data_IF_157337223648
#
_entry.id   IF_157337223648
#
_cell.length_a   1.000
_cell.length_b   1.000
_cell.length_c   1.000
_cell.angle_alpha   90.00
_cell.angle_beta   90.00
_cell.angle_gamma   90.00
#
_symmetry.space_group_name_H-M   'P 1'
#
loop_
_entity.id
_entity.type
_entity.pdbx_description
1 polymer ?
#
# COMPACT_ATOMS: atom_id res chain seq x y z
N UNK A 1 -80.29 -4.60 -9.89
CA UNK A 1 -78.81 -3.85 -10.19
C UNK A 1 -77.83 -3.70 -9.32
N UNK A 2 -77.09 -4.67 -9.26
CA UNK A 2 -75.86 -5.13 -10.56
C UNK A 2 -75.91 -3.61 -11.37
N UNK A 3 -74.79 -2.79 -10.78
CA UNK A 3 -74.31 -2.53 -11.43
C UNK A 3 -72.58 -2.18 -10.58
N UNK A 4 -71.35 -2.41 -11.03
CA UNK A 4 -69.72 -2.37 -10.84
C UNK A 4 -68.85 -2.58 -9.42
N UNK A 5 -68.11 -3.16 -9.76
CA UNK A 5 -66.93 -3.40 -9.38
C UNK A 5 -66.13 -4.58 -9.17
N UNK A 6 -65.31 -4.60 -10.47
CA UNK A 6 -64.37 -5.20 -10.93
C UNK A 6 -63.13 -4.24 -10.72
N UNK A 7 -61.65 -4.69 -10.42
CA UNK A 7 -60.75 -4.00 -10.55
C UNK A 7 -60.19 -3.90 -8.67
N UNK A 8 -59.73 -3.95 -7.90
CA UNK A 8 -58.46 -4.17 -8.23
C UNK A 8 -57.46 -5.74 -7.90
N UNK A 9 -57.18 -6.80 -8.36
CA UNK A 9 -56.68 -7.79 -7.85
C UNK A 9 -54.92 -7.18 -8.19
N UNK A 10 -54.17 -7.44 -7.28
CA UNK A 10 -52.80 -7.95 -7.63
C UNK A 10 -51.60 -6.85 -7.91
N UNK A 11 -50.90 -6.28 -7.03
CA UNK A 11 -49.47 -5.86 -7.07
C UNK A 11 -49.05 -5.50 -5.71
N UNK A 12 -48.24 -6.64 -4.89
CA UNK A 12 -47.17 -6.50 -4.03
C UNK A 12 -46.71 -7.67 -4.63
N UNK A 13 -46.16 -6.97 -5.48
CA UNK A 13 -44.62 -7.41 -6.45
C UNK A 13 -43.73 -7.05 -4.89
N UNK A 14 -42.92 -8.43 -4.71
CA UNK A 14 -41.68 -8.18 -3.50
C UNK A 14 -40.31 -7.03 -4.57
N UNK A 15 -40.06 -5.96 -3.81
CA UNK A 15 -39.35 -5.25 -4.35
C UNK A 15 -37.91 -5.73 -3.06
N UNK A 16 -37.45 -6.78 -2.98
CA UNK A 16 -36.19 -7.44 -2.50
C UNK A 16 -35.18 -6.96 -3.38
N UNK A 17 -34.98 -6.15 -2.96
CA UNK A 17 -33.60 -5.09 -3.75
C UNK A 17 -32.60 -6.47 -2.88
N UNK A 18 -32.18 -6.78 -3.65
CA UNK A 18 -30.89 -7.61 -3.29
C UNK A 18 -29.83 -6.90 -3.26
N UNK A 19 -29.43 -6.31 -2.09
CA UNK A 19 -28.25 -5.82 -1.97
C UNK A 19 -26.87 -6.56 -1.50
N UNK A 20 -26.19 -6.61 -3.06
CA UNK A 20 -24.88 -7.24 -3.04
C UNK A 20 -24.17 -6.25 -2.92
N UNK A 21 -24.16 -6.61 -1.41
CA UNK A 21 -22.78 -6.10 -0.55
C UNK A 21 -21.59 -6.52 -1.22
N UNK A 22 -20.67 -5.96 -2.12
CA UNK A 22 -19.35 -6.10 -2.36
C UNK A 22 -18.74 -5.51 -1.72
N UNK A 23 -18.02 -6.25 -0.78
CA UNK A 23 -17.10 -6.37 0.07
C UNK A 23 -15.97 -5.41 -0.87
N UNK A 24 -16.01 -4.26 -0.33
CA UNK A 24 -14.19 -3.41 -0.14
C UNK A 24 -13.56 -3.37 0.40
N UNK A 25 -11.93 -3.26 -0.09
CA UNK A 25 -11.17 -3.47 1.04
C UNK A 25 -10.82 -2.57 1.22
N UNK A 26 -10.89 -2.43 3.20
CA UNK A 26 -10.87 -1.81 4.40
C UNK A 26 -9.33 -1.68 5.13
N UNK A 27 -8.98 -0.95 5.40
CA UNK A 27 -8.20 -0.47 6.44
C UNK A 27 -8.69 0.39 7.21
N UNK A 28 -7.64 0.37 8.76
CA UNK A 28 -8.12 0.68 9.49
C UNK A 28 -6.64 1.81 9.94
N UNK A 29 -6.67 3.56 9.28
CA UNK A 29 -5.83 4.15 10.22
C UNK A 29 -5.48 4.13 11.73
N UNK A 30 -3.88 4.04 12.12
CA UNK A 30 -3.88 3.98 13.17
C UNK A 30 -2.84 5.41 13.19
N UNK A 31 -3.56 6.45 14.48
CA UNK A 31 -2.63 7.32 14.75
C UNK A 31 -1.94 7.63 15.94
N UNK A 32 -0.35 7.79 15.42
CA UNK A 32 0.24 8.17 16.62
C UNK A 32 0.34 9.60 17.36
N UNK A 33 1.38 10.09 17.80
CA UNK A 33 1.85 11.45 18.00
C UNK A 33 1.72 12.21 16.91
N UNK A 34 2.38 11.69 15.98
CA UNK A 34 2.96 12.81 14.91
C UNK A 34 2.67 12.10 13.63
N UNK A 35 1.89 11.06 13.34
CA UNK A 35 1.97 10.56 12.22
C UNK A 35 0.59 9.30 12.61
N UNK A 36 -0.33 9.76 11.36
CA UNK A 36 -1.55 8.78 10.92
C UNK A 36 -0.94 7.66 9.64
N UNK A 37 -0.78 6.54 10.23
CA UNK A 37 -0.38 5.43 9.51
C UNK A 37 -1.39 4.70 8.78
N UNK A 38 -1.38 3.78 7.66
CA UNK A 38 -2.76 3.54 7.39
C UNK A 38 -1.85 2.49 6.10
N UNK A 39 -2.48 1.08 6.13
CA UNK A 39 -2.30 -0.10 4.67
C UNK A 39 -3.25 0.15 4.11
N UNK A 40 -2.48 0.93 2.78
CA UNK A 40 -3.73 1.53 1.48
C UNK A 40 -3.59 0.18 0.02
N UNK A 41 -4.77 -0.19 -0.33
CA UNK A 41 -4.88 -0.92 -1.78
C UNK A 41 -4.97 -0.19 -2.83
N UNK A 42 -4.67 -0.34 -3.94
CA UNK A 42 -4.62 0.46 -5.05
C UNK A 42 -6.30 -0.19 -5.83
N UNK A 43 -6.59 -0.90 -5.36
CA UNK A 43 -8.08 -1.64 -5.85
C UNK A 43 -8.87 -2.60 -5.00
N UNK A 44 -9.88 -2.85 -4.86
CA UNK A 44 -10.90 -2.75 -4.21
C UNK A 44 -10.84 -4.65 -3.65
N UNK A 45 -10.11 -5.74 -4.55
CA UNK A 45 -9.79 -7.13 -4.41
C UNK A 45 -8.84 -7.29 -5.33
N UNK A 46 -8.98 -8.47 -5.29
CA UNK A 46 -7.79 -9.40 -5.88
C UNK A 46 -7.98 -10.50 -6.41
N UNK A 47 -7.56 -11.00 -7.16
CA UNK A 47 -7.90 -12.66 -7.47
C UNK A 47 -7.02 -13.51 -7.45
N UNK A 48 -7.10 -14.93 -7.49
CA UNK A 48 -6.08 -15.50 -7.10
C UNK A 48 -4.84 -15.62 -7.66
N UNK A 49 -3.60 -15.78 -7.26
CA UNK A 49 -2.42 -15.50 -8.16
C UNK A 49 -2.19 -14.51 -8.46
N UNK A 50 -2.59 -13.30 -8.58
CA UNK A 50 -2.89 -12.21 -9.26
C UNK A 50 -2.06 -11.01 -8.28
N UNK A 51 -1.20 -9.82 -8.61
CA UNK A 51 -0.26 -9.37 -8.03
C UNK A 51 -1.63 -7.86 -7.60
N UNK A 52 -1.52 -6.81 -6.87
CA UNK A 52 -2.06 -5.86 -6.41
C UNK A 52 -0.95 -5.11 -5.58
N UNK A 53 -0.97 -4.03 -5.83
CA UNK A 53 -0.64 -2.51 -5.33
C UNK A 53 -0.95 -2.54 -3.99
N UNK A 54 -0.38 -2.49 -3.09
CA UNK A 54 -0.47 -1.81 -1.66
C UNK A 54 0.28 -0.81 -1.12
N UNK A 55 0.52 -0.21 -0.31
CA UNK A 55 1.02 1.00 0.27
C UNK A 55 0.66 1.05 1.79
N UNK A 56 2.12 1.58 2.34
CA UNK A 56 2.15 2.33 3.58
C UNK A 56 2.03 3.67 3.16
N UNK A 57 0.63 4.10 3.82
CA UNK A 57 0.49 5.58 3.58
C UNK A 57 1.04 6.36 4.88
N UNK A 58 1.70 7.49 5.16
CA UNK A 58 2.28 8.20 6.23
C UNK A 58 1.74 9.65 6.06
N UNK A 59 0.68 9.89 6.58
CA UNK A 59 0.40 11.68 6.82
C UNK A 59 0.87 12.07 8.23
N UNK A 60 2.25 13.30 8.21
CA UNK A 60 2.76 13.56 8.81
C UNK A 60 2.11 14.53 9.68
N UNK A 61 2.15 15.19 10.77
CA UNK A 61 1.42 16.50 11.39
C UNK A 61 2.59 17.44 10.63
N UNK A 62 2.14 18.83 10.78
CA UNK A 62 3.17 19.67 10.10
C UNK A 62 4.57 19.82 11.00
N UNK A 63 5.49 20.37 9.74
CA UNK A 63 6.96 20.16 9.84
C UNK A 63 7.96 19.15 10.80
N UNK A 64 6.73 17.75 11.18
CA UNK A 64 7.18 16.64 11.07
C UNK A 64 7.67 15.44 9.75
N UNK A 65 9.11 15.26 9.95
CA UNK A 65 9.05 14.49 8.85
C UNK A 65 9.34 12.89 9.02
N UNK A 66 9.28 11.73 8.07
CA UNK A 66 10.08 10.71 7.77
C UNK A 66 11.22 10.48 7.26
N UNK A 67 11.86 9.20 7.45
CA UNK A 67 13.04 8.95 5.93
C UNK A 67 13.01 8.76 5.14
N UNK A 68 13.66 8.33 4.21
CA UNK A 68 13.82 8.18 2.59
C UNK A 68 14.84 6.60 3.37
N UNK A 69 15.22 5.48 2.12
CA UNK A 69 15.61 4.02 2.24
C UNK A 69 17.34 4.97 2.76
N UNK A 70 17.84 5.83 2.03
CA UNK A 70 18.79 6.33 2.82
C UNK A 70 18.86 7.62 3.18
N UNK A 71 18.61 8.11 4.66
CA UNK A 71 18.02 9.20 5.23
C UNK A 71 19.39 10.09 5.41
N UNK A 72 20.50 10.06 4.73
CA UNK A 72 21.66 11.14 4.88
C UNK A 72 22.70 11.17 5.78
N UNK A 73 22.40 12.05 6.47
CA UNK A 73 23.28 12.47 7.87
C UNK A 73 23.15 11.94 9.44
N UNK A 74 21.78 11.38 8.90
CA UNK A 74 21.11 11.00 10.57
C UNK A 74 19.59 10.61 9.68
N UNK A 75 18.93 9.71 10.88
CA UNK A 75 17.66 9.14 10.59
C UNK A 75 17.51 7.76 10.23
N UNK A 76 16.03 7.18 10.17
CA UNK A 76 16.03 5.48 9.97
C UNK A 76 14.88 5.53 9.12
N UNK A 77 15.56 4.73 7.98
CA UNK A 77 14.07 4.47 7.06
C UNK A 77 12.91 3.58 7.72
N UNK A 78 11.81 3.38 7.49
CA UNK A 78 10.57 2.79 7.47
C UNK A 78 10.77 1.36 7.55
N UNK A 79 10.48 0.17 8.38
CA UNK A 79 10.44 -0.93 7.83
C UNK A 79 9.20 -2.04 8.44
N UNK A 80 8.97 -2.51 7.32
CA UNK A 80 7.48 -3.38 7.82
C UNK A 80 7.56 -4.80 7.83
N UNK A 81 7.14 -4.94 8.86
CA UNK A 81 7.37 -6.62 8.92
C UNK A 81 5.85 -7.56 8.84
N UNK A 82 6.13 -8.35 7.98
CA UNK A 82 4.76 -8.79 7.35
C UNK A 82 4.01 -10.69 8.42
N UNK A 83 2.76 -10.17 8.95
CA UNK A 83 2.26 -11.97 8.77
C UNK A 83 1.14 -11.34 7.73
N UNK A 84 1.65 -12.89 6.29
CA UNK A 84 0.57 -12.91 5.52
C UNK A 84 -0.41 -14.17 5.53
N UNK A 85 -1.42 -14.43 4.73
CA UNK A 85 -1.80 -15.21 4.75
C UNK A 85 -0.60 -16.55 3.85
N UNK A 86 -1.06 -17.73 3.98
CA UNK A 86 -0.18 -18.67 3.76
C UNK A 86 -0.17 -18.83 1.97
N UNK A 87 1.10 -18.87 1.44
CA UNK A 87 1.21 -18.89 -0.07
C UNK A 87 1.12 -17.46 -0.58
N UNK A 88 0.94 -16.30 -0.26
CA UNK A 88 1.14 -15.12 -0.40
C UNK A 88 2.81 -14.22 -0.08
N UNK A 89 2.84 -13.13 -0.72
CA UNK A 89 4.25 -12.39 -0.98
C UNK A 89 3.55 -10.85 -0.71
N UNK A 90 4.95 -10.13 -0.34
CA UNK A 90 4.89 -8.78 -1.18
C UNK A 90 6.62 -8.44 -1.45
N UNK A 91 6.49 -7.38 -2.18
CA UNK A 91 8.05 -7.21 -2.76
C UNK A 91 8.45 -6.02 -1.56
N UNK A 92 9.54 -5.57 -1.92
CA UNK A 92 10.47 -4.69 -1.09
C UNK A 92 9.57 -3.36 -1.57
N UNK A 93 9.61 -2.23 -0.45
CA UNK A 93 9.20 -0.78 -0.90
C UNK A 93 9.90 -0.23 -1.86
N UNK A 94 8.89 0.28 -2.87
CA UNK A 94 8.85 0.76 -3.83
C UNK A 94 9.33 2.71 -3.92
N UNK A 95 10.18 2.46 -3.04
CA UNK A 95 10.48 4.49 -2.70
C UNK A 95 10.56 5.20 -3.49
N UNK A 96 9.50 6.20 -3.36
CA UNK A 96 9.20 7.52 -4.17
C UNK A 96 10.88 8.61 -4.05
N UNK A 97 10.65 9.41 -4.96
CA UNK A 97 11.90 10.39 -4.68
C UNK A 97 11.60 11.41 -3.32
N UNK A 98 12.71 11.33 -2.20
CA UNK A 98 12.31 12.26 -1.22
C UNK A 98 12.40 14.01 -1.97
N UNK A 99 12.39 14.44 -0.77
CA UNK A 99 12.86 15.66 0.07
C UNK A 99 14.33 15.98 0.18
N UNK A 100 14.83 17.01 -0.41
CA UNK A 100 16.25 17.31 1.00
C UNK A 100 15.48 18.18 2.11
N UNK A 101 16.01 17.46 3.47
CA UNK A 101 15.59 18.41 4.74
C UNK A 101 16.68 18.91 5.51
N UNK A 102 17.08 20.21 5.12
CA UNK A 102 18.50 20.56 5.42
C UNK A 102 18.08 21.05 6.95
N UNK A 103 19.36 20.35 8.02
CA UNK A 103 19.71 20.39 9.45
C UNK A 103 20.86 21.45 9.89
N UNK A 104 20.87 22.83 9.55
CA UNK A 104 21.96 23.28 9.90
C UNK A 104 23.26 22.90 8.62
N UNK A 105 24.29 22.26 9.28
CA UNK A 105 25.42 21.90 8.13
C UNK A 105 24.82 20.30 7.47
N UNK A 106 24.36 19.73 7.95
CA UNK A 106 23.60 18.63 7.23
C UNK A 106 22.63 18.27 6.75
N UNK A 107 22.46 17.46 5.91
CA UNK A 107 21.28 17.16 4.93
C UNK A 107 20.44 15.86 4.84
N UNK A 108 19.66 15.71 5.41
CA UNK A 108 18.75 14.37 5.31
C UNK A 108 17.79 14.32 4.33
N UNK A 109 17.30 13.24 3.88
CA UNK A 109 16.20 12.58 2.76
C UNK A 109 15.22 12.30 3.34
N UNK A 110 13.86 12.60 3.10
CA UNK A 110 12.79 12.48 3.62
C UNK A 110 11.87 12.42 3.11
N UNK A 111 10.77 12.74 3.69
CA UNK A 111 8.94 13.13 3.15
C UNK A 111 8.27 13.97 4.58
N UNK A 112 7.96 15.14 3.87
CA UNK A 112 7.07 15.60 5.08
C UNK A 112 5.40 15.87 4.45
N UNK A 113 4.38 16.07 5.16
CA UNK A 113 3.14 15.90 4.92
C UNK A 113 2.28 14.34 4.46
N UNK A 114 2.15 14.11 3.12
CA UNK A 114 1.64 13.11 3.01
C UNK A 114 2.49 12.62 1.96
N UNK A 115 3.11 11.13 2.78
CA UNK A 115 3.67 10.20 1.58
C UNK A 115 2.76 8.26 1.43
N UNK A 116 2.86 7.79 0.03
CA UNK A 116 2.62 6.64 -0.13
C UNK A 116 4.04 5.63 -0.23
N UNK A 117 4.05 5.13 0.04
CA UNK A 117 5.22 3.94 0.44
C UNK A 117 5.03 2.53 -0.46
N UNK A 118 4.63 2.32 -1.76
CA UNK A 118 4.49 1.26 -2.52
C UNK A 118 4.98 0.06 -2.76
N UNK A 119 3.94 -1.01 -2.64
CA UNK A 119 4.68 -2.35 -2.25
C UNK A 119 3.98 -3.01 -3.30
N UNK A 120 4.28 -4.36 -4.04
CA UNK A 120 3.26 -5.44 -4.78
C UNK A 120 3.00 -6.41 -3.81
N UNK A 121 1.61 -6.88 -3.36
CA UNK A 121 1.41 -7.84 -3.07
C UNK A 121 0.92 -8.77 -4.06
N UNK A 122 1.47 -9.98 -4.07
CA UNK A 122 0.85 -11.44 -4.60
C UNK A 122 0.33 -12.29 -3.83
N UNK A 123 -1.40 -12.27 -4.21
CA UNK A 123 -2.30 -13.31 -3.57
C UNK A 123 -1.99 -14.62 -3.29
N UNK A 124 -2.59 -15.98 -2.82
CA UNK A 124 -2.28 -17.30 -2.78
C UNK A 124 -3.15 -17.48 -4.14
N UNK A 125 -2.24 -18.26 -4.83
CA UNK A 125 -2.73 -19.20 -6.11
C UNK A 125 -3.63 -19.70 -6.16
N UNK A 126 -3.92 -20.41 -4.51
CA UNK A 126 -5.35 -21.18 -4.40
C UNK A 126 -6.26 -20.28 -3.34
N UNK A 127 -6.13 -18.78 -3.13
CA UNK A 127 -7.01 -18.16 -2.99
C UNK A 127 -8.44 -18.53 -3.56
N UNK A 128 -9.88 -18.64 -2.54
CA UNK A 128 -10.70 -18.31 -2.92
C UNK A 128 -11.93 -17.67 -3.03
N UNK A 129 -12.38 -17.27 -4.16
CA UNK A 129 -13.49 -15.90 -4.45
C UNK A 129 -14.61 -16.50 -3.28
N UNK A 130 -14.71 -14.84 -3.22
CA UNK A 130 -15.76 -14.78 -1.75
C UNK A 130 -14.85 -14.75 -0.11
N UNK A 131 -13.73 -15.33 -0.20
CA UNK A 131 -13.30 -15.11 1.20
C UNK A 131 -12.47 -13.43 0.97
N UNK A 132 -11.53 -13.45 2.27
CA UNK A 132 -10.76 -11.96 2.88
C UNK A 132 -10.01 -12.23 2.87
N UNK A 133 -8.65 -11.80 2.06
CA UNK A 133 -7.11 -11.91 2.67
C UNK A 133 -6.69 -10.69 3.79
N UNK A 134 -6.50 -11.17 4.91
CA UNK A 134 -6.01 -10.40 5.91
C UNK A 134 -4.47 -10.35 6.22
N UNK A 135 -3.69 -8.86 5.65
CA UNK A 135 -2.70 -8.57 5.33
C UNK A 135 -2.56 -7.65 6.63
N UNK A 136 -1.29 -8.18 7.67
CA UNK A 136 -1.13 -7.46 9.02
C UNK A 136 0.87 -6.90 8.60
N UNK A 137 0.69 -5.62 9.18
CA UNK A 137 2.38 -5.16 8.99
C UNK A 137 2.48 -4.50 10.24
N UNK A 138 3.45 -5.10 11.05
CA UNK A 138 4.04 -4.32 12.27
C UNK A 138 5.14 -3.17 11.42
N UNK A 139 4.86 -1.98 11.23
CA UNK A 139 5.52 -0.83 10.73
C UNK A 139 6.03 0.08 11.68
N UNK A 140 7.35 0.15 11.61
CA UNK A 140 8.37 0.98 12.30
C UNK A 140 8.85 2.02 12.03
N UNK A 141 8.96 3.24 11.92
CA UNK A 141 9.37 4.40 11.67
C UNK A 141 10.23 5.82 12.30
N UNK A 142 11.35 6.16 12.17
CA UNK A 142 11.86 7.44 13.02
C UNK A 142 10.70 8.17 12.51
N UNK A 143 10.38 9.08 13.43
CA UNK A 143 9.37 10.86 12.99
C UNK A 143 10.56 11.85 13.59
N UNK A 144 11.13 13.10 13.00
CA UNK A 144 11.77 14.17 13.60
C UNK A 144 11.06 15.57 12.89
N UNK A 145 11.23 16.61 13.97
CA UNK A 145 11.48 17.46 13.98
C UNK A 145 13.01 18.49 14.38
N UNK A 146 12.85 19.28 15.46
CA UNK A 146 14.11 19.51 16.29
C UNK A 146 14.94 18.38 16.86
N UNK A 147 13.71 17.38 16.95
CA UNK A 147 14.01 15.63 17.75
C UNK A 147 13.60 14.81 17.11
N UNK A 148 14.28 13.31 17.58
CA UNK A 148 13.99 12.61 16.47
C UNK A 148 13.44 11.01 17.46
N UNK A 149 11.58 10.75 17.21
CA UNK A 149 11.58 9.96 17.99
C UNK A 149 10.59 8.57 17.21
N UNK A 150 11.09 7.32 17.78
CA UNK A 150 10.94 5.97 17.29
C UNK A 150 9.09 6.06 17.28
N UNK A 151 9.05 5.33 16.21
CA UNK A 151 7.16 5.34 16.44
C UNK A 151 6.79 4.26 15.50
N UNK A 152 5.59 3.47 16.03
CA UNK A 152 5.18 2.35 15.37
C UNK A 152 4.01 2.17 15.02
N UNK A 153 3.06 1.52 14.34
CA UNK A 153 1.98 0.77 14.44
C UNK A 153 1.98 -0.93 13.73
N UNK A 154 0.77 -1.23 14.31
CA UNK A 154 0.52 -2.74 13.56
C UNK A 154 -0.81 -2.52 12.60
N UNK A 155 -0.61 -2.35 11.52
CA UNK A 155 -1.67 -1.80 10.08
C UNK A 155 -2.37 -2.85 9.72
N UNK A 156 -3.43 -2.91 9.42
CA UNK A 156 -4.54 -4.38 9.13
C UNK A 156 -4.89 -3.78 7.68
N UNK A 157 -4.71 -4.98 6.42
CA UNK A 157 -5.79 -4.60 5.14
C UNK A 157 -6.68 -5.96 4.69
N UNK A 158 -7.76 -5.84 4.86
CA UNK A 158 -8.93 -6.71 4.55
C UNK A 158 -8.94 -6.81 3.03
N UNK A 159 -8.53 -7.80 2.27
CA UNK A 159 -8.36 -7.46 0.87
C UNK A 159 -9.02 -8.74 0.06
N UNK A 160 -10.44 -8.13 -0.32
CA UNK A 160 -11.53 -9.46 -1.06
C UNK A 160 -11.01 -10.05 -1.73
N UNK A 161 -11.49 -11.52 -2.00
CA UNK A 161 -10.86 -12.26 -3.64
C UNK A 161 -11.91 -12.38 -4.14
N UNK A 162 -11.57 -12.13 -5.16
CA UNK A 162 -12.95 -11.73 -6.64
C UNK A 162 -12.59 -13.02 -7.71
N UNK A 163 -13.25 -13.54 -8.32
CA UNK A 163 -13.37 -14.74 -9.29
C UNK A 163 -12.10 -14.16 -9.90
N UNK A 164 -11.65 -15.55 -10.55
CA UNK A 164 -10.87 -14.92 -12.19
C UNK A 164 -11.39 -14.77 -13.09
N UNK A 165 -10.77 -13.44 -14.08
CA UNK A 165 -11.55 -12.68 -15.00
C UNK A 165 -12.33 -11.72 -14.47
N UNK A 166 -12.68 -11.42 -13.38
CA UNK A 166 -13.46 -10.37 -12.91
C UNK A 166 -12.12 -9.02 -12.76
N UNK A 167 -13.30 -7.73 -12.88
CA UNK A 167 -11.76 -6.71 -13.04
C UNK A 167 -12.36 -5.69 -11.53
N UNK A 168 -11.05 -5.87 -10.72
CA UNK A 168 -11.45 -4.84 -9.35
C UNK A 168 -11.73 -3.75 -9.50
N UNK A 169 -12.33 -3.14 -8.90
CA UNK A 169 -12.49 -1.48 -9.47
C UNK A 169 -10.64 -0.90 -8.14
N UNK A 170 -10.95 0.38 -8.97
CA UNK A 170 -9.66 1.12 -7.95
C UNK A 170 -10.37 1.83 -7.00
N UNK A 171 -9.55 2.31 -5.48
CA UNK A 171 -9.95 2.11 -4.36
C UNK A 171 -10.07 4.08 -4.63
N UNK A 172 -10.41 4.16 -3.45
CA UNK A 172 -10.09 6.13 -3.00
C UNK A 172 -8.48 6.70 -3.32
N UNK A 173 -8.18 5.53 -2.93
CA UNK A 173 -6.15 5.71 -2.96
C UNK A 173 -5.73 5.28 -4.60
N UNK A 174 -6.46 5.02 -5.56
CA UNK A 174 -6.23 4.34 -6.36
C UNK A 174 -4.67 6.11 -7.14
N UNK A 175 -5.84 6.94 -6.79
CA UNK A 175 -4.66 8.26 -7.56
C UNK A 175 -3.49 8.75 -6.82
N UNK A 176 -3.49 8.37 -5.21
CA UNK A 176 -2.10 8.01 -4.53
C UNK A 176 -0.88 6.80 -5.36
N UNK A 177 -1.61 5.94 -5.62
CA UNK A 177 -0.32 4.87 -6.08
C UNK A 177 0.47 5.54 -7.50
N UNK A 178 -0.97 6.19 -8.54
CA UNK A 178 -0.33 6.66 -9.77
C UNK A 178 0.54 7.98 -9.29
N UNK A 179 0.18 8.99 -8.87
CA UNK A 179 1.18 9.97 -8.15
C UNK A 179 2.18 9.64 -7.57
N UNK A 180 2.77 8.55 -6.88
CA UNK A 180 3.69 8.04 -6.29
C UNK A 180 4.60 7.29 -7.56
N UNK A 181 3.69 6.39 -8.46
CA UNK A 181 4.68 6.00 -9.68
C UNK A 181 5.28 7.37 -10.00
N UNK A 182 4.50 8.26 -10.81
CA UNK A 182 5.25 9.24 -11.37
C UNK A 182 6.67 9.75 -10.37
N UNK A 183 6.44 9.85 -9.47
CA UNK A 183 7.79 10.25 -8.60
C UNK A 183 9.29 9.29 -8.20
N UNK A 184 8.97 7.55 -8.96
CA UNK A 184 10.17 7.00 -8.82
C UNK A 184 11.03 6.98 -9.52
N UNK A 185 12.00 7.25 -9.21
CA UNK A 185 13.80 7.39 -9.93
C UNK A 185 13.50 6.56 -10.35
N UNK A 186 13.86 7.12 -12.15
CA UNK A 186 14.25 6.33 -13.41
C UNK A 186 16.05 6.06 -12.95
N UNK A 187 16.10 4.78 -13.21
CA UNK A 187 17.73 4.20 -13.65
C UNK A 187 17.81 5.18 -14.56
N UNK A 188 19.35 5.96 -14.48
CA UNK A 188 19.95 6.90 -15.15
C UNK A 188 20.55 6.20 -16.47
N UNK A 189 19.40 6.09 -17.77
CA UNK A 189 19.55 5.53 -18.77
C UNK A 189 21.36 5.93 -19.00
N UNK A 190 21.72 4.58 -19.02
CA UNK A 190 23.37 4.78 -20.16
C UNK A 190 24.74 5.02 -18.72
N UNK A 191 24.08 4.69 -17.29
CA UNK A 191 25.37 4.55 -16.87
C UNK A 191 25.51 2.84 -16.13
N UNK A 192 27.51 3.40 -16.92
CA UNK A 192 27.93 2.12 -16.97
C UNK A 192 27.69 0.53 -15.76
N UNK A 193 27.15 1.05 -15.03
CA UNK A 193 27.41 0.50 -13.62
C UNK A 193 26.02 -0.18 -13.53
N UNK A 194 24.78 0.07 -14.72
CA UNK A 194 23.70 -0.61 -14.02
C UNK A 194 23.17 -1.87 -14.27
N UNK A 195 24.36 -2.33 -15.52
CA UNK A 195 24.07 -4.00 -15.08
C UNK A 195 25.32 -4.52 -14.54
N UNK A 196 25.00 -4.59 -13.18
CA UNK A 196 25.88 -5.43 -12.30
C UNK A 196 26.13 -7.05 -12.85
N UNK A 197 26.84 -6.79 -13.96
CA UNK A 197 27.78 -8.24 -14.27
C UNK A 197 28.07 -8.61 -13.26
N UNK A 198 27.92 -10.28 -12.65
CA UNK A 198 28.69 -10.87 -11.68
C UNK A 198 30.93 -10.47 -11.87
N UNK A 199 30.70 -9.58 -10.89
CA UNK A 199 32.43 -9.06 -10.71
C UNK A 199 33.53 -10.66 -10.59
N UNK A 200 34.32 -10.93 -11.50
CA UNK A 200 34.73 -12.23 -11.46
C UNK A 200 35.82 -11.99 -9.91
N UNK A 201 35.50 -12.86 -9.19
CA UNK A 201 36.91 -13.38 -7.52
C UNK A 201 37.85 -12.71 -8.18
N UNK A 202 38.68 -11.82 -7.43
CA UNK A 202 39.77 -11.90 -7.42
C UNK A 202 40.76 -13.19 -7.12
N UNK A 203 40.94 -13.46 -8.10
CA UNK A 203 42.13 -14.95 -8.31
C UNK A 203 43.14 -14.22 -7.17
N UNK A 204 43.36 -14.95 -6.62
CA UNK A 204 44.72 -15.10 -5.40
C UNK A 204 45.88 -15.78 -6.33
N UNK A 205 46.70 -15.20 -6.78
CA UNK A 205 48.28 -14.97 -7.24
C UNK A 205 48.69 -16.40 -6.99
N UNK A 206 48.72 -17.89 -7.61
CA UNK A 206 49.91 -18.31 -7.65
C UNK A 206 51.60 -18.11 -6.87
N UNK A 207 52.05 -18.33 -6.26
CA UNK A 207 53.34 -17.77 -6.08
C UNK A 207 54.41 -18.70 -6.78
#
# INVERSE_FOLDING_TARGET
>A
MQWTKQAVLKWVQALALGCCLASTAWAQPVKTEHVTAELVSQASAVQPGQAVQIGLRLQHIPHWHTYWRNPGDSGLPTTLAWTLPEGSSTSDIQWPAPQRLPLGPLVNYGYEGEVLLPLRYTAPANAQPGNTLRLQAAATWLVCRDVCIPENATLNLALPVVAAGATPTPTEHAGLFVKTALQQAQPLQGWPGAAAQPRPRCGRRPQ
#
